data_IF_794632401757
#
_entry.id   IF_794632401757
#
_cell.length_a   1.000
_cell.length_b   1.000
_cell.length_c   1.000
_cell.angle_alpha   90.00
_cell.angle_beta   90.00
_cell.angle_gamma   90.00
#
_symmetry.space_group_name_H-M   'P 1'
#
loop_
_entity.id
_entity.type
_entity.pdbx_description
1 polymer ?
#
# COMPACT_ATOMS: atom_id res chain seq x y z
N UNK A 1 -19.56 -19.63 28.79
CA UNK A 1 -19.19 -18.91 28.15
C UNK A 1 -20.49 -18.05 27.41
N UNK A 2 -20.72 -16.77 27.42
CA UNK A 2 -21.60 -16.26 26.95
C UNK A 2 -21.21 -15.84 25.20
N UNK A 3 -22.15 -15.99 24.24
CA UNK A 3 -22.31 -15.56 22.96
C UNK A 3 -21.31 -14.25 22.72
N UNK A 4 -21.27 -12.94 23.65
CA UNK A 4 -20.73 -12.00 23.18
C UNK A 4 -19.41 -12.09 24.07
N UNK A 5 -18.88 -12.88 24.56
CA UNK A 5 -17.57 -13.05 25.18
C UNK A 5 -16.70 -13.97 24.20
N UNK A 6 -17.48 -14.81 23.41
CA UNK A 6 -16.42 -15.81 22.59
C UNK A 6 -16.71 -14.76 21.19
N UNK A 7 -17.25 -14.14 20.95
CA UNK A 7 -17.31 -12.82 19.84
C UNK A 7 -16.46 -11.77 20.19
N UNK A 8 -16.35 -11.38 20.97
CA UNK A 8 -15.14 -10.76 22.02
C UNK A 8 -13.90 -11.32 21.72
N UNK A 9 -13.48 -12.40 21.92
CA UNK A 9 -12.10 -13.40 22.02
C UNK A 9 -11.82 -13.50 20.72
N UNK A 10 -12.80 -13.68 19.71
CA UNK A 10 -12.48 -14.11 17.93
C UNK A 10 -12.30 -12.72 17.63
N UNK A 11 -12.48 -11.51 17.79
CA UNK A 11 -11.94 -10.53 17.52
C UNK A 11 -10.91 -9.79 17.79
N UNK A 12 -10.27 -10.23 19.05
CA UNK A 12 -9.13 -9.87 19.48
C UNK A 12 -7.79 -10.82 19.03
N UNK A 13 -8.35 -12.31 18.44
CA UNK A 13 -7.28 -12.56 17.98
C UNK A 13 -7.16 -12.97 16.88
N UNK A 14 -8.01 -11.96 16.32
CA UNK A 14 -7.99 -11.93 14.36
C UNK A 14 -7.79 -10.77 14.31
N UNK A 15 -7.87 -9.44 15.23
CA UNK A 15 -7.37 -8.02 15.13
C UNK A 15 -6.21 -7.66 16.12
N UNK A 16 -5.04 -7.20 14.89
CA UNK A 16 -4.00 -7.01 15.66
C UNK A 16 -4.30 -6.04 17.01
N UNK A 17 -4.21 -5.94 18.02
CA UNK A 17 -4.51 -4.84 18.91
C UNK A 17 -3.65 -4.55 19.35
N UNK A 18 -3.06 -3.21 19.29
CA UNK A 18 -1.83 -2.40 19.96
C UNK A 18 -2.02 -2.90 21.58
N UNK A 19 -1.26 -3.46 22.10
CA UNK A 19 -0.69 -3.34 24.22
C UNK A 19 -0.51 -1.92 24.06
N UNK A 20 -1.73 -1.03 24.78
CA UNK A 20 -2.22 0.55 25.44
C UNK A 20 -0.81 0.59 26.10
N UNK A 21 0.03 -0.45 27.23
CA UNK A 21 0.95 -0.13 27.59
C UNK A 21 2.79 -0.20 27.19
N UNK A 22 2.49 -1.02 26.09
CA UNK A 22 4.09 -1.27 25.54
C UNK A 22 3.74 -0.72 24.13
N UNK A 23 2.95 -0.66 23.45
CA UNK A 23 2.67 0.22 21.95
C UNK A 23 3.15 -0.62 20.79
N UNK A 24 3.48 -1.85 21.29
CA UNK A 24 4.25 -2.73 20.26
C UNK A 24 3.18 -3.85 19.72
N UNK A 25 2.62 -3.95 18.79
CA UNK A 25 1.84 -5.13 18.14
C UNK A 25 2.17 -6.32 18.79
N UNK A 26 0.99 -6.58 19.58
CA UNK A 26 1.19 -8.37 20.69
C UNK A 26 0.63 -8.98 19.63
N UNK A 27 1.50 -9.81 18.85
CA UNK A 27 1.51 -10.99 17.95
C UNK A 27 1.50 -12.15 18.34
N UNK A 28 -0.07 -12.43 18.20
CA UNK A 28 -0.77 -14.00 18.39
C UNK A 28 0.16 -15.00 17.11
N UNK A 29 0.46 -16.44 17.69
CA UNK A 29 0.94 -16.87 16.51
C UNK A 29 -0.63 -17.37 15.97
N UNK A 30 -1.53 -16.65 15.95
CA UNK A 30 -2.26 -16.83 14.24
C UNK A 30 -2.05 -15.46 13.35
N UNK A 31 -1.59 -14.32 13.87
CA UNK A 31 -1.29 -13.47 12.86
C UNK A 31 0.08 -14.11 12.27
N UNK A 32 0.96 -14.83 12.69
CA UNK A 32 2.35 -14.95 12.71
C UNK A 32 2.09 -15.97 11.53
N UNK A 33 1.35 -16.87 11.49
CA UNK A 33 0.58 -17.89 10.57
C UNK A 33 0.18 -17.21 9.44
N UNK A 34 -1.04 -16.40 9.65
CA UNK A 34 -1.59 -15.27 8.75
C UNK A 34 -0.95 -14.85 7.66
N UNK A 35 0.32 -13.73 8.22
CA UNK A 35 1.41 -13.32 7.60
C UNK A 35 2.67 -14.69 6.63
N UNK A 36 2.74 -15.11 7.17
CA UNK A 36 3.63 -16.47 6.64
C UNK A 36 2.57 -17.14 5.38
N UNK A 37 1.69 -17.55 5.45
CA UNK A 37 0.85 -17.97 4.86
C UNK A 37 0.51 -16.79 3.63
N UNK A 38 0.27 -15.49 3.65
CA UNK A 38 0.23 -14.58 2.58
C UNK A 38 1.82 -14.41 2.53
N UNK A 39 2.87 -14.43 2.34
CA UNK A 39 4.32 -14.25 2.15
C UNK A 39 4.26 -15.76 0.73
N UNK A 40 3.91 -16.82 1.84
CA UNK A 40 4.56 -18.24 0.83
C UNK A 40 3.44 -18.16 -0.32
N UNK A 41 1.96 -17.78 0.00
CA UNK A 41 1.56 -17.16 -1.40
C UNK A 41 1.78 -16.02 -2.51
N UNK A 42 2.53 -14.90 -2.13
CA UNK A 42 2.98 -14.47 -3.13
C UNK A 42 3.98 -15.14 -3.95
N UNK A 43 4.96 -15.59 -2.63
CA UNK A 43 6.11 -16.77 -4.00
C UNK A 43 5.59 -17.45 -4.64
N UNK A 44 4.51 -18.15 -3.86
CA UNK A 44 3.88 -19.32 -4.63
C UNK A 44 3.31 -18.85 -6.09
N UNK A 45 2.59 -17.89 -6.00
CA UNK A 45 2.20 -16.64 -7.39
C UNK A 45 3.57 -16.44 -8.24
N UNK A 46 4.19 -15.86 -7.81
CA UNK A 46 5.81 -15.59 -8.50
C UNK A 46 6.33 -17.01 -9.11
N UNK A 47 6.67 -17.90 -8.25
CA UNK A 47 6.93 -19.03 -8.59
C UNK A 47 6.26 -19.75 -9.98
N UNK A 48 4.56 -19.67 -9.95
CA UNK A 48 4.06 -20.17 -10.87
C UNK A 48 4.40 -19.84 -12.36
N UNK A 49 4.68 -18.54 -12.42
CA UNK A 49 4.83 -17.95 -13.70
C UNK A 49 6.17 -18.26 -13.98
N UNK A 50 6.95 -18.90 -13.41
CA UNK A 50 8.24 -19.93 -14.07
C UNK A 50 7.66 -21.59 -14.75
N UNK A 51 7.85 -21.58 -16.30
CA UNK A 51 7.10 -22.57 -16.90
C UNK A 51 7.53 -23.88 -16.59
N UNK A 52 8.78 -23.84 -16.11
CA UNK A 52 9.54 -25.17 -16.21
C UNK A 52 9.19 -25.35 -14.55
N UNK A 53 8.92 -24.48 -13.46
CA UNK A 53 8.38 -25.02 -11.99
C UNK A 53 7.01 -25.78 -12.00
N UNK A 54 6.28 -24.71 -12.91
CA UNK A 54 4.55 -24.57 -13.62
C UNK A 54 4.46 -26.39 -13.81
N UNK A 55 5.34 -26.65 -14.69
CA UNK A 55 4.94 -27.60 -15.42
C UNK A 55 5.51 -29.59 -14.52
N UNK A 56 6.47 -28.98 -13.55
CA UNK A 56 6.92 -29.36 -12.77
C UNK A 56 6.15 -30.13 -11.45
N UNK A 57 5.35 -29.03 -10.73
CA UNK A 57 5.55 -28.77 -9.79
C UNK A 57 3.63 -28.26 -9.45
N UNK A 58 2.93 -28.24 -10.86
CA UNK A 58 1.58 -27.82 -11.18
C UNK A 58 0.54 -28.03 -9.84
N UNK A 59 0.63 -29.22 -9.69
CA UNK A 59 -0.31 -29.77 -8.80
C UNK A 59 -0.21 -29.42 -7.25
N UNK A 60 1.26 -29.43 -6.60
CA UNK A 60 1.18 -28.71 -5.85
C UNK A 60 0.67 -27.18 -5.46
N UNK A 61 1.01 -26.52 -6.26
CA UNK A 61 0.63 -24.77 -6.64
C UNK A 61 -0.85 -25.10 -6.18
N UNK A 62 -1.84 -25.60 -7.12
CA UNK A 62 -2.95 -25.83 -7.45
C UNK A 62 -3.36 -26.23 -5.38
N UNK A 63 -3.08 -27.07 -5.58
CA UNK A 63 -3.48 -27.64 -3.77
C UNK A 63 -2.81 -26.53 -2.98
N UNK A 64 -1.89 -26.09 -2.41
CA UNK A 64 -1.35 -24.76 -1.88
C UNK A 64 -2.51 -23.60 -2.46
N UNK A 65 -2.76 -23.48 -2.86
CA UNK A 65 -3.78 -22.35 -3.38
C UNK A 65 -5.09 -22.70 -2.97
N UNK A 66 -5.39 -23.70 -2.83
CA UNK A 66 -6.84 -24.15 -2.71
C UNK A 66 -7.02 -24.26 -0.69
N UNK A 67 -5.86 -25.17 -0.48
CA UNK A 67 -5.76 -24.76 1.09
C UNK A 67 -5.31 -22.99 1.62
N UNK A 68 -4.80 -22.12 0.95
CA UNK A 68 -4.89 -20.91 1.47
C UNK A 68 -5.91 -19.97 0.91
N UNK A 69 -6.75 -20.07 0.41
CA UNK A 69 -8.32 -19.84 -0.28
C UNK A 69 -8.90 -20.25 1.08
N UNK A 70 -9.33 -21.53 1.20
CA UNK A 70 -9.85 -21.96 2.21
C UNK A 70 -9.63 -21.23 3.61
N UNK A 71 -8.46 -21.04 4.12
CA UNK A 71 -7.52 -20.30 5.25
C UNK A 71 -8.67 -19.19 5.17
N UNK A 72 -8.47 -18.18 4.17
CA UNK A 72 -8.74 -17.04 4.31
C UNK A 72 -9.82 -16.77 3.89
N UNK A 73 -11.01 -17.96 3.63
CA UNK A 73 -12.33 -17.74 3.67
C UNK A 73 -12.72 -18.06 5.40
N UNK A 74 -12.37 -19.13 5.67
CA UNK A 74 -12.49 -18.92 7.29
C UNK A 74 -12.23 -17.56 7.98
N UNK A 75 -10.90 -17.08 7.70
CA UNK A 75 -10.27 -15.81 8.41
C UNK A 75 -11.32 -14.93 8.16
N UNK A 76 -11.77 -14.59 6.95
CA UNK A 76 -13.16 -13.69 6.53
C UNK A 76 -14.36 -13.60 7.44
N UNK A 77 -14.77 -14.68 7.20
CA UNK A 77 -15.89 -15.43 7.53
C UNK A 77 -16.36 -15.14 9.06
N UNK A 78 -14.92 -15.42 9.76
CA UNK A 78 -14.96 -15.28 10.92
C UNK A 78 -14.86 -13.99 11.32
N UNK A 79 -14.33 -12.82 10.94
CA UNK A 79 -14.07 -11.59 11.05
C UNK A 79 -15.44 -10.95 10.90
N UNK A 80 -16.35 -11.30 9.51
CA UNK A 80 -17.43 -10.66 9.84
C UNK A 80 -18.41 -11.16 10.60
N UNK A 81 -18.60 -12.34 11.31
CA UNK A 81 -19.23 -13.24 11.97
C UNK A 81 -19.05 -11.84 13.83
N UNK A 82 -17.57 -11.32 13.63
CA UNK A 82 -16.90 -10.86 14.97
C UNK A 82 -16.68 -9.74 14.98
N UNK A 83 -17.09 -8.88 13.72
CA UNK A 83 -16.78 -7.58 13.74
C UNK A 83 -17.87 -6.73 14.74
N UNK A 84 -19.10 -7.29 15.18
CA UNK A 84 -20.30 -7.00 15.83
C UNK A 84 -19.31 -6.44 17.01
N UNK A 85 -18.45 -7.05 17.58
CA UNK A 85 -17.89 -6.89 18.72
C UNK A 85 -16.67 -5.20 19.29
N UNK A 86 -16.40 -4.61 17.89
CA UNK A 86 -16.24 -3.35 17.73
C UNK A 86 -17.06 -2.69 17.64
N UNK A 87 -17.15 -1.41 18.51
CA UNK A 87 -18.16 -0.32 18.66
C UNK A 87 -18.67 0.22 17.91
N UNK A 88 -17.59 0.28 16.61
CA UNK A 88 -17.72 0.94 15.15
C UNK A 88 -18.88 0.18 14.20
N UNK A 89 -19.11 -0.92 14.52
CA UNK A 89 -19.44 -2.01 13.55
C UNK A 89 -20.86 -2.71 14.44
N UNK A 90 -21.61 -2.31 15.77
CA UNK A 90 -22.37 -2.78 16.86
C UNK A 90 -23.89 -3.29 15.97
N UNK A 91 -23.81 -2.93 15.10
CA UNK A 91 -25.31 -3.32 14.42
C UNK A 91 -24.93 -4.14 13.97
N UNK A 92 -25.82 -5.35 14.32
CA UNK A 92 -25.81 -7.24 13.81
C UNK A 92 -26.09 -6.89 11.69
N UNK A 93 -26.77 -6.30 11.12
CA UNK A 93 -26.82 -6.29 9.65
C UNK A 93 -25.88 -4.96 8.89
N UNK A 94 -26.36 -3.69 9.37
CA UNK A 94 -25.70 -2.61 8.86
C UNK A 94 -24.07 -2.95 9.38
N UNK A 95 -23.86 -3.12 10.84
CA UNK A 95 -22.40 -3.18 10.88
C UNK A 95 -21.37 -4.23 10.35
N UNK A 96 -22.02 -5.46 9.42
CA UNK A 96 -21.82 -6.18 8.62
C UNK A 96 -21.19 -6.18 7.42
N UNK A 97 -22.53 -5.32 6.88
CA UNK A 97 -22.40 -4.60 5.27
C UNK A 97 -21.18 -3.41 5.49
N UNK A 98 -21.55 -2.28 6.55
CA UNK A 98 -20.34 -1.45 6.44
C UNK A 98 -18.49 -2.27 6.66
N UNK A 99 -18.51 -3.30 7.70
CA UNK A 99 -17.22 -3.89 7.57
C UNK A 99 -16.50 -4.51 6.40
N UNK A 100 -17.83 -5.14 5.51
CA UNK A 100 -17.66 -5.62 4.33
C UNK A 100 -17.00 -4.50 3.19
N UNK A 101 -18.11 -3.21 3.52
CA UNK A 101 -17.32 -2.11 2.60
C UNK A 101 -16.47 -1.37 3.09
N UNK A 102 -15.44 -1.68 3.95
CA UNK A 102 -14.43 -1.10 4.37
C UNK A 102 -13.13 -1.86 3.83
N UNK A 103 -12.23 -0.43 3.86
CA UNK A 103 -11.13 -1.02 2.77
C UNK A 103 -10.30 -2.37 3.05
N UNK A 104 -10.12 -3.03 4.40
CA UNK A 104 -9.61 -4.22 4.95
C UNK A 104 -10.86 -5.15 4.81
N UNK A 105 -12.36 -4.79 4.74
CA UNK A 105 -13.33 -5.72 4.21
C UNK A 105 -13.15 -6.04 2.71
N UNK A 106 -12.69 -5.20 2.03
CA UNK A 106 -12.54 -5.16 0.45
C UNK A 106 -11.56 -6.14 -0.05
N UNK A 107 -10.18 -5.80 0.86
CA UNK A 107 -8.68 -6.64 0.80
C UNK A 107 -9.13 -7.90 0.87
N UNK A 108 -10.08 -8.37 1.74
CA UNK A 108 -9.78 -9.82 2.11
C UNK A 108 -11.33 -10.59 1.19
N UNK A 109 -12.34 -9.79 1.11
CA UNK A 109 -12.93 -10.16 -0.37
C UNK A 109 -11.92 -10.50 -1.58
N UNK A 110 -11.38 -9.53 -2.06
CA UNK A 110 -10.11 -9.56 -3.15
C UNK A 110 -9.77 -10.91 -3.48
N UNK A 111 -9.00 -10.70 -2.06
CA UNK A 111 -8.26 -12.34 -2.26
C UNK A 111 -8.58 -12.98 -2.22
N UNK A 112 -9.85 -13.23 -2.00
CA UNK A 112 -10.91 -14.90 -2.00
C UNK A 112 -11.21 -15.23 -3.51
N UNK A 113 -11.70 -13.77 -3.55
CA UNK A 113 -12.60 -13.63 -4.91
C UNK A 113 -12.42 -14.23 -6.43
N UNK A 114 -10.94 -14.07 -6.66
CA UNK A 114 -10.54 -14.97 -8.10
C UNK A 114 -10.93 -16.41 -8.51
N UNK A 115 -10.48 -16.99 -6.98
CA UNK A 115 -10.29 -19.05 -7.09
C UNK A 115 -12.50 -18.84 -7.25
N UNK A 116 -12.84 -18.17 -6.53
CA UNK A 116 -14.16 -18.61 -6.38
C UNK A 116 -14.91 -18.05 -7.56
N UNK A 117 -14.49 -17.53 -8.66
CA UNK A 117 -14.95 -16.81 -9.86
C UNK A 117 -14.22 -17.95 -11.13
N UNK A 118 -12.94 -18.20 -10.56
CA UNK A 118 -12.41 -19.24 -11.48
C UNK A 118 -13.64 -20.88 -11.48
N UNK A 119 -13.59 -21.29 -10.21
CA UNK A 119 -14.78 -22.31 -10.30
C UNK A 119 -16.12 -21.90 -10.46
N UNK A 120 -16.58 -20.85 -10.43
CA UNK A 120 -18.35 -20.78 -10.66
C UNK A 120 -18.43 -20.90 -12.07
N UNK A 121 -17.40 -20.53 -12.96
CA UNK A 121 -17.70 -20.08 -14.15
C UNK A 121 -16.83 -21.17 -15.10
N UNK A 122 -17.47 -21.83 -15.74
CA UNK A 122 -16.79 -22.90 -16.82
C UNK A 122 -15.79 -21.80 -18.29
N UNK A 123 -14.26 -22.48 -17.85
CA UNK A 123 -12.97 -22.04 -19.13
C UNK A 123 -13.84 -21.34 -20.34
N UNK A 124 -14.83 -22.29 -20.77
CA UNK A 124 -15.44 -21.37 -22.11
C UNK A 124 -16.40 -20.28 -22.13
N UNK A 125 -16.69 -20.13 -20.93
CA UNK A 125 -17.81 -18.82 -20.61
C UNK A 125 -16.39 -17.40 -20.14
N UNK A 126 -15.35 -17.70 -19.81
CA UNK A 126 -14.53 -16.92 -19.61
C UNK A 126 -14.00 -16.27 -20.62
N UNK A 127 -13.59 -14.90 -21.48
CA UNK A 127 -12.85 -14.37 -22.26
C UNK A 127 -11.21 -14.39 -21.58
N UNK A 128 -9.99 -15.00 -21.90
CA UNK A 128 -8.31 -14.91 -21.52
C UNK A 128 -8.62 -13.63 -21.42
N UNK A 129 -8.70 -12.60 -21.53
CA UNK A 129 -8.61 -11.22 -20.90
C UNK A 129 -9.26 -11.49 -19.28
N UNK A 130 -10.07 -11.84 -19.08
CA UNK A 130 -10.87 -11.97 -17.64
C UNK A 130 -9.84 -13.03 -17.00
N UNK A 131 -9.83 -14.15 -17.34
CA UNK A 131 -8.98 -15.31 -16.74
C UNK A 131 -7.46 -14.34 -16.45
N UNK A 132 -6.75 -13.64 -17.79
CA UNK A 132 -5.45 -12.90 -17.05
C UNK A 132 -5.87 -11.48 -16.05
N UNK A 133 -6.96 -10.93 -16.00
CA UNK A 133 -7.28 -10.38 -14.96
C UNK A 133 -7.26 -10.93 -13.32
N UNK A 134 -8.06 -11.64 -13.64
CA UNK A 134 -8.67 -12.43 -12.47
C UNK A 134 -7.32 -13.02 -11.83
N UNK A 135 -6.31 -13.63 -12.81
CA UNK A 135 -4.85 -13.99 -12.07
C UNK A 135 -4.07 -12.89 -11.33
N UNK A 136 -3.89 -11.54 -12.29
CA UNK A 136 -3.15 -10.38 -11.72
C UNK A 136 -4.36 -10.11 -10.20
N UNK A 137 -5.19 -10.69 -10.26
CA UNK A 137 -6.42 -10.12 -8.32
C UNK A 137 -5.94 -11.11 -7.84
N UNK A 138 -4.89 -12.27 -8.16
CA UNK A 138 -4.54 -13.15 -6.72
C UNK A 138 -3.32 -12.07 -6.13
N UNK A 139 -2.67 -11.12 -6.87
CA UNK A 139 -1.58 -10.48 -5.91
C UNK A 139 -2.23 -9.44 -5.28
N UNK A 140 -3.62 -9.32 -5.16
CA UNK A 140 -4.37 -7.89 -4.21
C UNK A 140 -4.27 -8.89 -2.79
N UNK A 141 -3.88 -9.96 -2.53
CA UNK A 141 -3.41 -10.91 -1.10
C UNK A 141 -2.42 -10.21 -0.37
N UNK A 142 -1.57 -8.87 -1.17
CA UNK A 142 -0.23 -8.27 -0.65
C UNK A 142 -1.09 -7.55 0.10
N UNK A 143 -2.22 -6.59 -0.16
CA UNK A 143 -2.56 -6.13 0.66
C UNK A 143 -3.04 -6.34 2.17
N UNK A 144 -3.36 -7.40 2.11
CA UNK A 144 -3.73 -8.34 3.62
C UNK A 144 -2.40 -8.10 4.69
N UNK A 145 -1.24 -8.03 4.54
CA UNK A 145 -0.22 -7.43 4.98
C UNK A 145 -0.09 -6.09 5.71
N UNK A 146 -0.97 -4.96 5.05
CA UNK A 146 -1.20 -3.72 5.50
C UNK A 146 -2.12 -3.43 7.08
N UNK A 147 -2.61 -4.85 7.17
CA UNK A 147 -3.52 -5.27 8.67
C UNK A 147 -2.56 -5.39 9.74
N UNK A 148 -1.16 -5.97 9.10
CA UNK A 148 -0.44 -5.95 10.39
C UNK A 148 0.49 -5.31 10.84
N UNK A 149 0.23 -4.16 10.04
CA UNK A 149 1.03 -2.82 10.12
C UNK A 149 0.55 -1.71 10.39
N UNK A 150 0.65 -0.96 12.08
CA UNK A 150 0.08 0.21 12.45
C UNK A 150 1.04 1.07 11.76
N UNK A 151 1.95 0.93 11.00
CA UNK A 151 2.59 1.73 10.23
C UNK A 151 1.79 2.66 8.97
N UNK A 152 1.04 1.31 8.37
CA UNK A 152 -0.32 1.64 7.42
C UNK A 152 -1.13 3.08 8.28
N UNK A 153 -1.68 2.71 9.26
CA UNK A 153 -2.10 3.09 9.94
C UNK A 153 -2.06 5.04 10.22
N UNK A 154 -0.84 5.27 10.41
CA UNK A 154 0.31 6.02 10.60
C UNK A 154 0.38 6.73 9.47
N UNK A 155 0.46 6.46 8.46
CA UNK A 155 0.71 6.57 6.82
C UNK A 155 -0.15 7.20 6.57
N UNK A 156 -1.83 7.01 6.29
CA UNK A 156 -2.99 6.75 6.29
C UNK A 156 -3.46 8.20 6.83
N UNK A 157 -3.74 8.48 8.04
CA UNK A 157 -3.36 9.85 8.99
C UNK A 157 -2.45 10.93 8.15
N UNK A 158 -1.29 10.98 8.22
CA UNK A 158 -0.19 11.47 7.35
C UNK A 158 -0.42 12.09 6.31
N UNK A 159 -1.42 11.49 4.98
CA UNK A 159 -1.78 11.59 3.87
C UNK A 159 -3.07 12.48 3.81
N UNK A 160 -3.31 11.88 5.31
CA UNK A 160 -4.90 12.13 5.15
C UNK A 160 -4.54 14.18 5.84
N UNK A 161 -3.72 14.13 6.83
CA UNK A 161 -3.52 15.68 7.18
C UNK A 161 -2.95 16.64 6.08
N UNK A 162 -2.10 15.81 4.98
CA UNK A 162 -1.21 16.95 4.19
C UNK A 162 -1.58 16.56 3.18
N UNK A 163 -2.91 16.18 3.25
CA UNK A 163 -3.58 15.95 1.23
C UNK A 163 -3.25 17.20 0.63
N UNK A 164 -4.08 18.44 1.22
CA UNK A 164 -3.35 19.82 0.67
C UNK A 164 -2.18 19.75 0.15
N UNK A 165 -1.44 19.71 0.55
CA UNK A 165 0.39 20.20 0.70
C UNK A 165 0.72 19.08 -0.73
N UNK A 166 0.57 17.87 -0.51
CA UNK A 166 0.67 16.75 -1.17
C UNK A 166 -0.15 17.39 -2.46
N UNK A 167 -1.13 17.69 -2.48
CA UNK A 167 -2.12 17.88 -3.70
C UNK A 167 -1.57 19.07 -4.76
N UNK A 168 -0.96 19.94 -4.18
CA UNK A 168 -0.05 21.38 -4.64
C UNK A 168 0.77 20.80 -5.28
N UNK A 169 1.94 19.98 -4.39
CA UNK A 169 3.02 19.41 -4.82
C UNK A 169 2.96 18.22 -5.87
N UNK A 170 1.56 17.42 -6.04
CA UNK A 170 1.99 16.55 -7.07
C UNK A 170 1.45 17.86 -8.79
N UNK A 171 0.40 18.71 -8.23
CA UNK A 171 0.03 19.56 -9.18
C UNK A 171 0.91 20.22 -9.84
N UNK A 172 2.31 21.25 -9.25
CA UNK A 172 3.46 21.19 -9.91
C UNK A 172 4.32 20.32 -10.17
N UNK A 173 4.02 18.93 -10.17
CA UNK A 173 4.39 17.88 -10.61
C UNK A 173 4.12 17.69 -11.92
N UNK A 174 3.02 17.43 -12.22
CA UNK A 174 2.06 17.55 -13.32
C UNK A 174 2.36 18.67 -14.47
N UNK A 175 2.84 19.89 -14.09
CA UNK A 175 2.33 21.13 -14.75
C UNK A 175 3.84 21.32 -15.61
N UNK A 176 5.22 21.10 -14.58
CA UNK A 176 6.43 20.79 -15.06
C UNK A 176 6.67 19.56 -15.84
N UNK A 177 5.89 18.61 -15.78
CA UNK A 177 6.13 17.15 -16.77
C UNK A 177 5.53 18.03 -17.90
N UNK A 178 4.32 18.41 -18.05
CA UNK A 178 3.66 19.12 -19.25
C UNK A 178 4.44 20.26 -20.19
N UNK A 179 5.15 21.26 -19.07
CA UNK A 179 5.77 22.25 -19.64
C UNK A 179 7.54 21.59 -20.29
N UNK A 180 7.65 20.93 -19.32
CA UNK A 180 9.30 20.10 -19.92
C UNK A 180 8.80 19.52 -21.11
N UNK A 181 8.11 18.69 -21.45
CA UNK A 181 7.74 17.18 -22.32
C UNK A 181 7.40 18.28 -23.80
N UNK A 182 6.38 19.56 -23.57
CA UNK A 182 6.18 20.51 -24.53
C UNK A 182 7.68 21.06 -24.93
N UNK A 183 8.52 21.71 -24.22
CA UNK A 183 9.58 22.18 -24.46
C UNK A 183 10.75 20.98 -25.33
N UNK A 184 10.88 20.40 -25.12
CA UNK A 184 11.38 18.96 -25.55
C UNK A 184 10.67 18.67 -26.69
N UNK A 185 9.64 18.57 -26.90
CA UNK A 185 9.02 18.08 -28.21
C UNK A 185 9.21 19.48 -28.80
N UNK A 186 8.76 20.55 -29.04
CA UNK A 186 8.95 21.53 -30.04
C UNK A 186 10.85 21.64 -30.43
N UNK A 187 11.35 21.32 -29.77
CA UNK A 187 12.98 21.01 -29.58
C UNK A 187 13.42 20.03 -30.43
N UNK A 188 12.99 19.00 -30.73
CA UNK A 188 13.18 17.71 -31.35
C UNK A 188 12.23 17.14 -31.73
N UNK A 189 11.38 17.36 -32.45
CA UNK A 189 10.04 17.10 -33.35
C UNK A 189 10.66 16.94 -34.46
N UNK A 190 11.42 18.10 -35.15
CA UNK A 190 11.65 18.36 -36.43
C UNK A 190 13.08 17.34 -36.97
N UNK A 191 13.87 17.46 -35.77
CA UNK A 191 15.25 16.21 -35.78
C UNK A 191 14.97 14.92 -35.41
N UNK A 192 13.97 14.66 -34.78
CA UNK A 192 13.22 13.48 -34.28
C UNK A 192 12.26 13.03 -34.61
N UNK A 193 11.29 13.13 -35.75
CA UNK A 193 9.98 12.85 -35.72
C UNK A 193 9.73 11.56 -35.74
N UNK A 194 9.96 10.66 -35.30
CA UNK A 194 9.90 9.29 -35.15
C UNK A 194 10.18 8.82 -33.37
N UNK A 195 10.44 9.68 -32.99
CA UNK A 195 10.99 9.48 -31.72
C UNK A 195 10.32 10.58 -30.29
N UNK A 196 10.15 12.10 -30.94
CA UNK A 196 9.69 12.95 -30.29
C UNK A 196 8.09 13.59 -31.41
N UNK A 197 6.87 12.00 -31.28
CA UNK A 197 6.08 12.19 -32.21
C UNK A 197 5.14 12.97 -31.57
N UNK A 198 4.80 13.04 -30.36
CA UNK A 198 3.96 14.10 -30.00
C UNK A 198 4.33 14.46 -28.57
N UNK A 199 3.23 15.67 -27.77
CA UNK A 199 3.89 15.98 -26.30
C UNK A 199 3.60 14.77 -25.47
N UNK A 200 2.64 13.90 -25.74
CA UNK A 200 2.51 12.51 -24.75
C UNK A 200 3.41 12.06 -24.88
N UNK A 201 3.92 11.69 -26.31
CA UNK A 201 5.28 10.81 -26.45
C UNK A 201 6.46 11.44 -25.28
N UNK A 202 6.83 12.86 -25.84
CA UNK A 202 7.55 13.43 -25.06
C UNK A 202 7.48 13.42 -23.53
N UNK A 203 6.39 13.11 -22.99
CA UNK A 203 6.31 12.97 -21.56
C UNK A 203 6.91 11.81 -20.73
N UNK A 204 7.00 10.94 -21.88
CA UNK A 204 7.48 9.09 -21.37
C UNK A 204 8.75 9.74 -20.90
N UNK A 205 9.27 10.22 -21.98
CA UNK A 205 10.91 10.92 -21.54
C UNK A 205 10.80 11.68 -20.19
N UNK A 206 10.46 13.14 -20.26
CA UNK A 206 10.29 13.87 -18.89
C UNK A 206 9.58 13.19 -17.83
N UNK A 207 9.11 11.62 -18.25
CA UNK A 207 8.53 10.99 -16.39
C UNK A 207 10.41 10.55 -16.38
N UNK A 208 10.53 10.05 -17.57
CA UNK A 208 11.60 9.08 -17.17
C UNK A 208 13.15 10.01 -16.82
N UNK A 209 13.22 11.48 -17.80
CA UNK A 209 14.14 12.50 -17.12
C UNK A 209 14.09 12.95 -15.77
N UNK A 210 12.70 13.18 -14.99
CA UNK A 210 12.48 13.84 -14.04
C UNK A 210 12.49 12.66 -12.80
N UNK A 211 12.24 12.26 -12.63
CA UNK A 211 12.50 10.70 -12.15
C UNK A 211 13.69 10.23 -11.81
N UNK A 212 14.70 10.52 -12.78
CA UNK A 212 16.16 10.22 -12.80
C UNK A 212 16.38 8.61 -12.62
N UNK A 213 15.49 8.36 -13.71
CA UNK A 213 15.62 7.00 -14.30
C UNK A 213 16.54 6.77 -15.17
N UNK A 214 16.45 7.28 -16.04
CA UNK A 214 17.12 7.47 -17.70
C UNK A 214 17.25 6.66 -18.04
N UNK A 215 16.02 5.94 -18.52
CA UNK A 215 15.87 4.39 -19.64
C UNK A 215 16.88 4.62 -20.80
N UNK A 216 17.03 5.87 -21.26
CA UNK A 216 18.17 6.23 -22.37
C UNK A 216 17.02 5.78 -24.01
N UNK A 217 16.28 5.41 -24.27
CA UNK A 217 15.00 5.38 -25.02
C UNK A 217 15.03 6.24 -26.27
N UNK A 218 14.54 7.50 -25.53
CA UNK A 218 14.55 8.84 -25.83
C UNK A 218 15.49 9.48 -25.42
N UNK A 219 16.02 10.80 -25.56
CA UNK A 219 16.77 11.18 -25.67
C UNK A 219 17.00 12.90 -26.46
N UNK A 220 17.03 13.88 -26.16
CA UNK A 220 17.58 14.82 -27.11
C UNK A 220 18.90 14.77 -27.70
N UNK A 221 18.85 14.97 -28.93
CA UNK A 221 20.05 14.83 -30.11
C UNK A 221 20.26 16.29 -30.36
N UNK A 222 20.01 17.57 -30.06
CA UNK A 222 20.00 18.99 -30.55
C UNK A 222 20.64 19.69 -29.73
N UNK A 223 21.91 20.24 -29.89
CA UNK A 223 22.49 21.04 -29.01
C UNK A 223 21.37 22.31 -27.96
N UNK A 224 20.43 22.75 -28.12
CA UNK A 224 19.38 23.29 -27.36
C UNK A 224 18.77 22.31 -26.66
N UNK A 225 18.20 20.94 -27.26
CA UNK A 225 17.36 20.49 -26.56
C UNK A 225 18.28 19.56 -25.37
N UNK A 226 19.74 19.24 -25.59
CA UNK A 226 20.69 19.09 -24.20
C UNK A 226 20.38 20.02 -23.82
N UNK A 227 20.94 21.25 -23.93
CA UNK A 227 20.71 22.04 -22.93
C UNK A 227 19.78 22.63 -21.94
N UNK A 228 18.28 22.21 -22.71
CA UNK A 228 17.28 21.98 -22.11
C UNK A 228 16.97 21.07 -21.05
N UNK A 229 17.31 19.72 -21.63
CA UNK A 229 17.73 18.74 -20.94
C UNK A 229 17.94 18.47 -19.65
N UNK A 230 18.98 18.91 -19.76
CA UNK A 230 19.86 19.30 -18.50
C UNK A 230 19.60 20.09 -17.26
N UNK A 231 18.55 21.42 -17.26
CA UNK A 231 17.97 22.30 -16.83
C UNK A 231 17.22 21.52 -15.91
N UNK A 232 16.28 20.75 -16.97
CA UNK A 232 14.59 19.98 -16.85
C UNK A 232 15.44 18.74 -15.56
N UNK A 233 16.86 18.14 -15.69
CA UNK A 233 16.92 17.28 -14.90
C UNK A 233 16.90 17.40 -13.96
N UNK A 234 17.59 18.91 -13.29
CA UNK A 234 18.38 19.63 -12.36
C UNK A 234 17.10 20.14 -11.61
N UNK A 235 15.84 20.66 -12.30
CA UNK A 235 14.79 20.93 -11.47
C UNK A 235 14.27 19.93 -11.33
N UNK A 236 14.01 18.83 -12.23
CA UNK A 236 13.32 17.02 -11.37
C UNK A 236 13.43 16.72 -10.32
N UNK A 237 14.58 16.83 -9.98
CA UNK A 237 15.59 16.41 -8.26
C UNK A 237 14.78 17.33 -7.30
N UNK A 238 14.85 18.40 -7.66
CA UNK A 238 14.22 19.32 -6.48
C UNK A 238 12.75 19.18 -6.86
N UNK A 239 12.15 18.94 -7.22
CA UNK A 239 10.30 19.19 -7.45
C UNK A 239 10.28 17.53 -6.89
N UNK A 240 10.80 16.77 -7.09
CA UNK A 240 10.28 15.46 -6.79
C UNK A 240 10.40 14.92 -5.12
N UNK A 241 11.60 15.82 -4.70
CA UNK A 241 12.06 16.04 -3.55
C UNK A 241 10.65 16.41 -2.18
N UNK A 242 9.81 17.35 -2.96
CA UNK A 242 8.77 17.75 -2.68
C UNK A 242 8.11 17.04 -1.69
N UNK A 243 6.92 16.05 -2.80
CA UNK A 243 6.13 14.88 -1.95
C UNK A 243 6.84 13.93 -0.97
N UNK A 244 7.85 13.58 -1.29
CA UNK A 244 8.76 13.14 -0.50
C UNK A 244 9.20 13.80 1.32
N UNK A 245 9.26 15.20 0.36
CA UNK A 245 9.93 15.98 2.30
C UNK A 245 8.40 16.23 3.00
N UNK A 246 7.27 16.33 2.34
CA UNK A 246 6.14 16.44 3.27
C UNK A 246 5.68 15.18 3.43
N UNK A 247 5.60 13.91 3.10
CA UNK A 247 5.17 12.75 3.62
C UNK A 247 6.38 12.44 4.83
N UNK A 248 7.61 12.73 5.09
CA UNK A 248 9.15 12.14 5.45
C UNK A 248 8.72 13.55 7.01
N UNK A 249 8.51 14.66 6.51
CA UNK A 249 8.13 15.29 8.17
C UNK A 249 6.77 14.88 8.38
N UNK A 250 5.75 14.94 7.59
CA UNK A 250 4.31 14.34 8.55
C UNK A 250 4.79 13.29 9.26
N UNK A 251 5.17 12.24 8.81
CA UNK A 251 5.57 11.12 9.64
C UNK A 251 6.38 11.24 10.59
N UNK A 252 7.39 12.45 10.62
CA UNK A 252 8.16 12.45 11.91
C UNK A 252 7.03 13.17 13.01
N UNK A 253 6.55 13.87 12.43
CA UNK A 253 5.45 14.45 13.65
C UNK A 253 4.38 13.83 14.08
N UNK A 254 3.56 13.26 13.44
CA UNK A 254 2.75 11.73 13.96
C UNK A 254 3.78 10.79 14.81
N UNK A 255 4.33 10.30 14.34
CA UNK A 255 5.41 9.60 15.64
C UNK A 255 5.80 10.04 16.57
N UNK A 256 5.83 11.68 16.82
CA UNK A 256 6.33 12.66 17.90
C UNK A 256 4.79 12.75 18.66
N UNK A 257 3.51 13.01 18.11
CA UNK A 257 2.41 13.31 18.46
C UNK A 257 2.37 11.80 19.11
N UNK A 258 2.43 10.75 18.80
CA UNK A 258 1.92 9.58 18.97
C UNK A 258 3.14 9.03 20.59
N UNK A 259 4.07 9.43 20.75
CA UNK A 259 4.85 9.72 21.71
C UNK A 259 4.54 10.29 23.07
N UNK A 260 4.29 11.37 22.72
CA UNK A 260 3.44 12.53 23.82
C UNK A 260 2.16 12.11 24.20
N UNK A 261 1.54 11.05 23.65
CA UNK A 261 0.08 10.68 24.04
C UNK A 261 0.47 9.69 24.71
N UNK A 262 1.57 8.90 24.57
CA UNK A 262 1.82 8.19 25.39
C UNK A 262 2.58 8.55 26.98
N UNK A 263 2.51 9.74 26.92
CA UNK A 263 3.73 10.14 28.36
C UNK A 263 5.34 10.05 27.84
N UNK A 264 5.62 9.42 26.82
CA UNK A 264 6.91 9.56 26.20
C UNK A 264 7.88 10.77 26.56
N UNK A 265 8.98 10.68 26.88
CA UNK A 265 9.77 11.82 26.43
C UNK A 265 10.47 11.66 25.33
N UNK A 266 9.72 13.10 24.16
CA UNK A 266 10.51 12.97 22.71
C UNK A 266 12.36 12.70 22.81
N UNK A 267 12.83 13.87 24.06
CA UNK A 267 14.26 13.80 23.87
C UNK A 267 15.06 12.55 24.98
N UNK A 268 14.51 12.14 25.65
CA UNK A 268 15.30 10.43 26.33
C UNK A 268 14.09 9.25 26.03
N UNK A 269 13.34 9.08 25.91
CA UNK A 269 12.27 8.14 25.63
C UNK A 269 11.59 7.37 26.67
N UNK A 270 12.13 8.19 28.13
CA UNK A 270 11.18 7.87 29.60
C UNK A 270 9.85 8.21 29.20
N UNK A 271 8.65 7.06 30.18
CA UNK A 271 7.62 7.65 30.42
C UNK A 271 7.76 8.69 31.82
N UNK A 272 6.93 9.58 31.18
CA UNK A 272 6.30 10.74 32.26
C UNK A 272 5.25 10.38 33.21
N UNK A 273 5.64 10.60 34.10
CA UNK A 273 4.44 10.79 35.20
C UNK A 273 3.25 11.66 34.95
N UNK A 274 1.97 11.75 34.96
CA UNK A 274 0.83 12.52 34.18
C UNK A 274 1.04 14.12 35.26
N UNK A 275 1.68 14.19 36.30
CA UNK A 275 1.67 15.81 36.81
C UNK A 275 2.58 16.80 35.91
N UNK A 276 3.66 15.99 34.90
CA UNK A 276 4.17 17.50 34.50
C UNK A 276 3.35 18.17 32.93
N UNK A 277 3.06 19.64 33.57
CA UNK A 277 2.43 20.63 32.19
C UNK A 277 3.60 20.82 31.12
N UNK A 278 4.44 20.65 31.32
CA UNK A 278 5.80 21.25 30.56
C UNK A 278 6.64 20.68 29.81
N UNK A 279 6.62 19.17 29.65
CA UNK A 279 6.77 18.57 28.76
C UNK A 279 8.51 17.86 28.76
N UNK A 280 9.31 18.75 30.15
CA UNK A 280 10.60 18.67 30.02
C UNK A 280 11.07 17.72 31.19
N UNK A 281 11.84 16.71 30.72
CA UNK A 281 12.35 15.84 32.09
C UNK A 281 13.20 16.54 33.02
N UNK A 282 12.47 16.11 34.05
CA UNK A 282 12.98 16.96 35.02
C UNK A 282 14.19 15.78 35.42
N UNK A 283 14.94 15.95 35.59
CA UNK A 283 16.14 14.79 36.31
C UNK A 283 15.51 15.00 37.85
N UNK A 284 15.01 13.72 38.03
CA UNK A 284 15.20 13.56 39.77
C UNK A 284 16.62 12.76 39.90
N UNK A 285 17.26 13.41 40.84
CA UNK A 285 18.56 13.05 41.34
C UNK A 285 17.85 12.24 42.33
#
# INVERSE_FOLDING_TARGET
MTGSELHQRVWELLDVSEDPQSGAADWDWVDVFLLALILLNVLAVILETVNSLQLRFGTVFWAFEVFSVAVFSVEYAARIWSCTADPRYRQPFVGRLRYVSSFFGVVDFLAILPFYVTLALPASALDLRILRVLRLMRFARVLKLGRYSDSIGRMKRVIGARRGDLGVALAAVVVILVLASSAIYYVESDTQPDVFTSIPAAMWWGISALTTVGYGDMAPITPLGKFLGGIIQLLGIAIFALPAGIIASGYEEETRRGRTEKGICNSCGRLFGLESESGKCTESQ
#
